data_IF_187826536334
#
_entry.id   IF_187826536334
#
_cell.length_a   1.000
_cell.length_b   1.000
_cell.length_c   1.000
_cell.angle_alpha   90.00
_cell.angle_beta   90.00
_cell.angle_gamma   90.00
#
_symmetry.space_group_name_H-M   'P 1'
#
loop_
_entity.id
_entity.type
_entity.pdbx_description
1 polymer ?
#
# COMPACT_ATOMS: atom_id res chain seq x y z
N UNK A 1 -3.01 9.75 -21.23
CA UNK A 1 -3.14 8.62 -20.64
C UNK A 1 -3.01 8.83 -19.56
N UNK A 2 -1.19 8.97 -19.44
CA UNK A 2 -0.70 8.33 -17.79
C UNK A 2 -1.27 9.89 -17.00
N UNK A 3 -1.72 11.37 -17.62
CA UNK A 3 -2.27 12.16 -16.54
C UNK A 3 -3.86 11.77 -16.21
N UNK A 4 -4.38 11.18 -17.06
CA UNK A 4 -6.10 10.79 -16.88
C UNK A 4 -6.20 9.44 -15.51
N UNK A 5 -4.87 8.66 -16.37
CA UNK A 5 -4.40 7.57 -14.94
C UNK A 5 -4.31 8.19 -13.45
N UNK A 6 -3.35 9.09 -13.28
CA UNK A 6 -3.33 9.81 -12.14
C UNK A 6 -4.68 10.47 -11.69
N UNK A 7 -5.13 11.30 -12.47
CA UNK A 7 -6.08 12.17 -11.93
C UNK A 7 -7.25 10.97 -12.00
N UNK A 8 -7.27 10.15 -12.06
CA UNK A 8 -8.19 9.51 -11.59
C UNK A 8 -8.12 8.64 -10.76
N UNK A 9 -6.61 8.21 -10.48
CA UNK A 9 -6.28 7.43 -8.95
C UNK A 9 -6.56 8.63 -7.57
N UNK A 10 -6.32 10.19 -8.25
CA UNK A 10 -6.06 11.09 -7.28
C UNK A 10 -7.61 11.40 -6.59
N UNK A 11 -8.46 11.68 -7.89
CA UNK A 11 -9.78 11.66 -7.36
C UNK A 11 -10.29 10.33 -6.39
N UNK A 12 -10.15 9.37 -7.00
CA UNK A 12 -10.19 7.88 -5.91
C UNK A 12 -9.54 7.77 -5.01
N UNK A 13 -9.19 8.71 -4.78
CA UNK A 13 -8.14 8.41 -3.48
C UNK A 13 -8.70 9.81 -2.52
N UNK A 14 -9.07 10.88 -2.84
CA UNK A 14 -9.41 11.91 -2.31
C UNK A 14 -8.35 12.89 -2.17
N UNK A 15 -7.49 12.79 -3.23
CA UNK A 15 -6.73 13.43 -3.12
C UNK A 15 -6.57 15.30 -3.35
N UNK A 16 -6.27 16.35 -2.22
CA UNK A 16 -6.27 17.50 -2.30
C UNK A 16 -5.83 18.27 -3.74
N UNK A 17 -6.36 19.30 -3.94
CA UNK A 17 -5.83 19.99 -4.84
C UNK A 17 -4.18 20.52 -5.04
N UNK A 18 -4.19 20.26 -5.98
CA UNK A 18 -1.84 20.40 -6.14
C UNK A 18 -1.62 19.18 -5.55
N UNK A 19 -2.28 17.84 -5.58
CA UNK A 19 -1.64 16.37 -5.51
C UNK A 19 -0.88 16.27 -6.63
N UNK A 20 0.01 15.42 -7.51
CA UNK A 20 0.70 14.95 -7.98
C UNK A 20 1.01 13.93 -8.02
N UNK A 21 1.15 13.07 -8.96
CA UNK A 21 1.81 11.40 -9.29
C UNK A 21 2.30 10.76 -10.41
N UNK A 22 2.62 9.89 -10.37
CA UNK A 22 2.89 9.30 -11.54
C UNK A 22 2.41 7.82 -11.62
N UNK A 23 2.32 7.53 -13.14
CA UNK A 23 2.56 5.94 -13.61
C UNK A 23 3.61 5.41 -13.26
N UNK A 24 3.38 3.82 -12.85
CA UNK A 24 4.35 3.45 -12.13
C UNK A 24 4.63 2.13 -12.98
N UNK A 25 5.64 1.20 -13.17
CA UNK A 25 5.78 -0.33 -13.24
C UNK A 25 4.97 -1.46 -12.60
N UNK A 26 4.63 -1.10 -11.63
CA UNK A 26 4.09 -1.64 -10.26
C UNK A 26 4.30 -1.05 -8.71
N UNK A 27 3.34 -1.95 -8.37
CA UNK A 27 3.65 -1.23 -6.46
C UNK A 27 5.17 -1.39 -6.01
N UNK A 28 5.74 -2.25 -6.31
CA UNK A 28 7.24 -2.00 -6.05
C UNK A 28 8.02 -0.57 -6.17
N UNK A 29 8.09 -0.51 -7.18
CA UNK A 29 8.80 0.89 -8.03
C UNK A 29 7.84 1.99 -7.23
N UNK A 30 6.27 2.20 -7.18
CA UNK A 30 5.58 2.88 -5.87
C UNK A 30 5.93 2.95 -5.07
N UNK A 31 6.15 1.89 -4.06
CA UNK A 31 7.04 2.37 -2.62
C UNK A 31 8.30 2.72 -3.09
N UNK A 32 9.23 2.05 -3.93
CA UNK A 32 10.69 2.96 -3.77
C UNK A 32 10.62 4.35 -3.57
N UNK A 33 9.63 4.50 -4.56
CA UNK A 33 9.76 6.13 -5.09
C UNK A 33 9.00 6.67 -3.88
N UNK A 34 8.38 6.51 -3.02
CA UNK A 34 7.62 6.95 -1.69
C UNK A 34 8.96 7.05 -0.95
N UNK A 35 9.71 6.09 -0.80
CA UNK A 35 10.82 5.88 0.34
C UNK A 35 11.97 6.68 -0.49
N UNK A 36 12.40 7.00 -1.69
CA UNK A 36 13.25 7.51 -2.30
C UNK A 36 13.11 9.29 -1.98
N UNK A 37 11.50 9.58 -2.59
CA UNK A 37 11.05 10.75 -1.86
C UNK A 37 11.35 11.15 -0.52
N UNK A 38 10.92 10.70 0.30
CA UNK A 38 11.70 10.78 1.66
C UNK A 38 12.50 11.03 1.97
N UNK A 39 13.47 9.97 1.62
CA UNK A 39 15.22 10.18 1.94
C UNK A 39 15.25 11.60 0.95
N UNK A 40 15.24 11.96 0.13
CA UNK A 40 15.79 13.10 -0.49
C UNK A 40 14.97 14.39 -0.19
N UNK A 41 13.68 14.09 0.24
CA UNK A 41 13.42 15.34 1.30
C UNK A 41 13.72 15.45 2.44
N UNK A 42 14.55 14.83 2.97
CA UNK A 42 15.05 14.55 4.38
C UNK A 42 16.38 15.60 3.73
N UNK A 43 17.37 14.64 2.89
CA UNK A 43 18.14 15.68 2.76
C UNK A 43 18.49 16.96 2.08
N UNK A 44 17.59 17.64 2.03
CA UNK A 44 17.09 18.99 1.75
C UNK A 44 16.57 19.93 2.78
N UNK A 45 15.81 18.96 3.48
CA UNK A 45 15.37 20.13 4.81
C UNK A 45 15.30 19.63 5.83
N UNK A 46 16.13 18.35 6.20
CA UNK A 46 17.15 17.80 7.54
C UNK A 46 18.32 17.59 7.24
N UNK A 47 19.05 18.52 6.90
CA UNK A 47 20.70 17.85 6.43
C UNK A 47 21.44 17.25 7.53
N UNK A 48 20.77 17.85 9.24
CA UNK A 48 21.56 16.87 10.06
C UNK A 48 21.33 15.43 9.97
N UNK A 49 20.53 15.25 9.37
CA UNK A 49 19.90 13.75 9.73
C UNK A 49 21.28 13.14 8.62
N UNK A 50 21.55 12.27 9.72
CA UNK A 50 23.09 11.25 8.80
C UNK A 50 22.49 9.69 8.75
N UNK A 51 21.69 9.14 9.14
CA UNK A 51 21.41 8.00 9.33
C UNK A 51 20.06 8.00 9.42
N UNK A 52 19.17 8.45 8.16
CA UNK A 52 17.89 8.12 7.96
C UNK A 52 17.45 7.05 8.40
N UNK A 53 15.94 6.69 8.86
CA UNK A 53 15.64 5.83 8.93
C UNK A 53 13.90 5.77 8.67
N UNK A 54 13.51 4.65 8.51
CA UNK A 54 12.16 4.11 8.27
C UNK A 54 11.23 3.40 9.44
N UNK A 55 9.91 3.90 9.57
CA UNK A 55 9.31 3.35 10.11
C UNK A 55 8.77 2.03 9.84
N UNK A 56 8.55 0.68 10.05
CA UNK A 56 7.50 -0.27 9.35
C UNK A 56 7.05 -1.21 10.33
N UNK A 57 6.10 -1.15 10.59
CA UNK A 57 5.11 -2.26 10.83
C UNK A 57 5.87 -3.25 10.48
N UNK A 58 5.67 -4.55 11.34
CA UNK A 58 6.20 -5.95 10.74
C UNK A 58 5.79 -6.23 9.47
N UNK A 59 4.52 -6.19 9.25
CA UNK A 59 3.47 -6.54 8.25
C UNK A 59 3.03 -5.84 7.19
N UNK A 60 4.62 -4.72 7.32
CA UNK A 60 4.73 -3.72 6.01
C UNK A 60 5.25 -4.97 4.62
N UNK A 61 4.81 -4.32 3.07
CA UNK A 61 5.01 -5.11 2.17
C UNK A 61 6.23 -5.21 2.03
N UNK A 62 7.35 -6.29 1.51
CA UNK A 62 8.47 -6.51 1.47
C UNK A 62 9.34 -5.35 0.59
N UNK A 63 8.29 -5.02 -0.60
CA UNK A 63 8.90 -3.53 -1.45
C UNK A 63 9.78 -2.26 -0.07
N UNK A 64 9.50 -2.46 1.06
CA UNK A 64 10.13 -1.44 1.78
C UNK A 64 11.15 -1.49 2.26
N UNK A 65 11.38 -2.57 2.88
CA UNK A 65 12.25 -3.79 2.88
C UNK A 65 13.41 -3.17 1.97
N UNK A 66 13.01 -3.84 0.56
CA UNK A 66 13.66 -3.94 0.00
C UNK A 66 14.49 -2.25 -0.68
N UNK A 67 13.10 -1.03 -0.59
CA UNK A 67 13.79 -0.02 -0.72
C UNK A 67 14.80 0.56 0.18
N UNK A 68 14.26 -0.17 1.85
CA UNK A 68 15.72 0.60 2.72
C UNK A 68 16.84 0.33 2.06
N UNK A 69 17.01 -1.15 1.78
CA UNK A 69 18.13 -2.10 1.55
C UNK A 69 19.47 -0.87 0.52
N UNK A 70 18.60 -1.04 -0.71
CA UNK A 70 19.33 -0.32 -1.91
C UNK A 70 18.99 1.15 -1.68
N UNK A 71 18.37 2.12 -0.95
CA UNK A 71 18.86 3.16 -0.58
C UNK A 71 19.58 3.75 0.69
N UNK A 72 20.43 2.86 1.43
CA UNK A 72 20.81 2.41 2.54
C UNK A 72 20.08 3.51 4.05
N UNK A 73 19.01 3.12 4.14
CA UNK A 73 17.93 3.46 5.03
C UNK A 73 18.23 2.29 6.28
N UNK A 74 18.40 2.90 7.40
CA UNK A 74 17.55 2.00 8.35
C UNK A 74 16.29 1.86 8.62
N UNK A 75 16.04 0.50 9.02
CA UNK A 75 14.27 -0.21 9.38
C UNK A 75 14.27 -0.24 10.55
N UNK A 76 13.39 0.57 11.71
CA UNK A 76 12.69 0.18 12.27
C UNK A 76 11.54 -0.36 12.38
N UNK A 77 11.92 -1.66 12.58
CA UNK A 77 10.49 -2.50 12.58
C UNK A 77 9.82 -2.26 14.03
N UNK A 78 8.51 -2.19 13.84
CA UNK A 78 7.65 -2.20 15.30
C UNK A 78 6.28 -2.86 14.86
N UNK A 79 6.63 -3.79 16.45
CA UNK A 79 5.37 -5.05 16.18
C UNK A 79 4.10 -4.62 15.47
N UNK A 80 3.01 -5.84 15.61
CA UNK A 80 1.75 -5.04 15.53
C UNK A 80 0.87 -5.86 16.81
N UNK A 81 0.07 -5.37 16.50
CA UNK A 81 -1.43 -6.45 17.93
C UNK A 81 -1.61 -7.55 17.61
N UNK A 82 -0.88 -8.13 18.21
CA UNK A 82 -1.18 -10.03 17.84
C UNK A 82 -2.44 -10.64 17.84
N UNK A 83 -3.55 -9.34 18.09
CA UNK A 83 -5.38 -10.18 17.73
C UNK A 83 -5.39 -9.54 16.57
N UNK A 84 -5.51 -8.47 16.01
CA UNK A 84 -5.69 -7.56 15.05
C UNK A 84 -5.28 -7.07 14.14
N UNK A 85 -3.80 -7.95 13.86
CA UNK A 85 -2.78 -7.70 13.51
C UNK A 85 -2.57 -6.09 12.65
N UNK A 86 -3.23 -5.17 13.74
CA UNK A 86 -3.13 -3.80 12.46
C UNK A 86 -1.62 -3.22 13.61
N UNK A 87 -1.48 -1.83 13.39
CA UNK A 87 0.08 -1.33 13.57
C UNK A 87 -0.19 -0.69 14.96
N UNK A 88 0.33 -0.83 16.00
CA UNK A 88 -0.15 -0.08 16.82
C UNK A 88 0.37 1.80 16.86
N UNK A 89 -0.28 2.83 17.02
CA UNK A 89 0.05 3.54 17.05
C UNK A 89 1.35 4.35 17.95
N UNK A 90 1.13 3.89 19.14
CA UNK A 90 1.96 4.30 20.22
C UNK A 90 3.29 3.50 20.30
N UNK A 91 3.39 2.20 19.70
CA UNK A 91 4.57 1.47 19.53
C UNK A 91 5.21 2.34 18.46
N UNK A 92 4.47 2.99 17.57
CA UNK A 92 4.92 3.65 16.35
C UNK A 92 5.71 5.03 16.66
N UNK A 93 4.96 5.69 17.57
CA UNK A 93 4.86 7.30 18.41
C UNK A 93 6.40 6.81 18.88
N UNK A 94 6.64 5.70 19.90
CA UNK A 94 7.65 5.71 20.65
C UNK A 94 9.19 4.90 19.74
N UNK A 95 8.69 4.22 18.42
CA UNK A 95 9.92 4.02 17.69
C UNK A 95 10.26 5.93 17.00
N UNK A 96 9.59 6.98 16.91
CA UNK A 96 10.12 8.15 16.37
C UNK A 96 11.38 8.68 17.19
N UNK A 97 12.42 8.63 16.55
CA UNK A 97 13.73 9.58 16.59
C UNK A 97 13.74 10.80 16.06
N UNK A 98 14.98 11.94 16.40
CA UNK A 98 15.26 12.68 14.92
C UNK A 98 15.79 12.49 13.67
N UNK A 99 15.97 11.01 13.38
CA UNK A 99 16.82 10.21 12.22
C UNK A 99 15.41 10.00 11.38
N UNK A 100 14.39 9.91 12.38
CA UNK A 100 12.62 8.84 11.42
C UNK A 100 12.23 9.98 10.53
N UNK A 101 13.09 9.64 8.95
CA UNK A 101 12.47 10.63 7.87
C UNK A 101 10.77 10.01 7.63
N UNK A 102 10.29 9.01 7.69
CA UNK A 102 9.42 8.52 6.92
C UNK A 102 8.52 7.32 7.97
N UNK A 103 7.26 7.57 8.23
CA UNK A 103 6.53 6.04 8.80
C UNK A 103 5.42 5.44 7.38
N UNK A 104 5.56 4.32 7.82
CA UNK A 104 4.38 3.61 6.22
C UNK A 104 3.62 2.95 7.49
N UNK A 105 2.42 2.56 6.70
CA UNK A 105 1.53 1.80 7.09
C UNK A 105 0.28 1.36 5.74
N UNK A 106 -0.28 0.27 6.31
CA UNK A 106 -0.73 -0.58 4.94
C UNK A 106 -2.41 -0.11 5.19
N UNK A 107 -3.16 -0.11 3.38
CA UNK A 107 -4.35 0.17 3.60
C UNK A 107 -4.69 -0.97 2.27
N UNK A 108 -4.51 -2.23 2.46
CA UNK A 108 -4.45 -2.55 3.75
C UNK A 108 -3.41 -3.87 3.53
N UNK A 109 -2.98 -4.19 5.24
CA UNK A 109 -1.83 -5.37 5.04
C UNK A 109 -2.09 -6.70 4.63
N UNK A 110 -1.24 -7.43 3.77
CA UNK A 110 -1.10 -8.01 2.89
C UNK A 110 -0.39 -9.54 3.82
N UNK A 111 -1.00 -10.47 4.45
CA UNK A 111 -2.28 -11.14 3.78
C UNK A 111 -3.26 -11.12 4.87
N UNK A 112 -3.48 -10.67 6.41
CA UNK A 112 -4.60 -10.19 6.70
C UNK A 112 -5.63 -9.16 6.67
N UNK A 113 -5.36 -8.70 5.73
CA UNK A 113 -6.41 -8.16 4.87
C UNK A 113 -7.03 -6.58 5.42
N UNK A 114 -6.21 -6.28 6.89
CA UNK A 114 -6.32 -5.25 7.96
C UNK A 114 -6.42 -4.11 7.54
N UNK A 115 -7.06 -3.37 7.34
CA UNK A 115 -6.57 -1.67 7.26
C UNK A 115 -6.07 -1.23 8.91
N UNK A 116 -4.63 -0.65 8.64
CA UNK A 116 -3.62 -0.21 9.79
C UNK A 116 -4.65 1.26 10.36
N UNK A 117 -4.17 1.53 11.82
CA UNK A 117 -5.02 2.95 12.11
C UNK A 117 -4.55 3.94 11.63
N UNK A 118 -5.01 4.36 10.21
CA UNK A 118 -4.47 5.67 9.67
C UNK A 118 -4.62 6.97 10.40
N UNK A 119 -5.95 7.07 10.22
CA UNK A 119 -5.76 8.37 10.91
C UNK A 119 -5.18 8.75 12.34
N UNK A 120 -5.20 8.07 13.38
CA UNK A 120 -3.73 7.97 14.21
C UNK A 120 -2.50 7.77 13.62
N UNK A 121 -2.15 7.27 12.90
CA UNK A 121 -0.86 7.28 12.49
C UNK A 121 -0.39 8.49 11.92
N UNK A 122 -1.51 8.87 11.33
CA UNK A 122 -1.35 10.04 10.79
C UNK A 122 -1.84 11.79 11.29
N UNK A 123 -1.95 11.78 12.30
CA UNK A 123 -1.89 12.24 13.61
C UNK A 123 -0.50 12.82 14.33
N UNK A 124 -0.36 11.46 14.62
CA UNK A 124 1.49 11.70 15.16
C UNK A 124 2.03 12.16 13.70
N UNK A 125 2.44 11.36 12.18
CA UNK A 125 3.30 12.20 11.67
C UNK A 125 3.22 13.05 11.43
N UNK A 126 2.20 13.98 11.56
CA UNK A 126 1.71 15.49 11.17
C UNK A 126 2.11 16.49 12.64
N UNK A 127 1.97 15.77 13.50
CA UNK A 127 2.67 16.56 14.80
C UNK A 127 4.08 16.47 15.16
N UNK A 128 4.51 15.26 14.78
CA UNK A 128 6.26 14.64 14.26
C UNK A 128 6.89 15.87 13.70
N UNK A 129 6.60 16.23 12.38
CA UNK A 129 6.99 17.24 10.96
C UNK A 129 7.92 15.45 10.41
N UNK A 130 6.59 14.23 10.34
CA UNK A 130 7.46 13.58 9.51
C UNK A 130 6.76 12.75 8.55
N UNK A 131 7.17 12.18 7.06
CA UNK A 131 6.51 11.89 6.06
C UNK A 131 5.75 10.51 6.28
N UNK A 132 4.56 10.58 5.63
CA UNK A 132 3.50 9.34 6.49
C UNK A 132 3.38 8.69 4.32
N UNK A 133 3.10 7.82 4.60
CA UNK A 133 2.85 6.88 3.25
C UNK A 133 2.02 5.99 3.67
N UNK A 134 1.00 5.49 3.11
CA UNK A 134 0.60 4.91 2.81
C UNK A 134 0.22 3.72 2.08
N UNK A 135 0.31 2.08 2.42
CA UNK A 135 0.68 1.53 1.12
C UNK A 135 -0.61 0.83 0.72
N UNK A 136 -1.20 1.48 -0.15
CA UNK A 136 -2.66 1.29 -0.94
C UNK A 136 -2.64 0.20 -1.81
N UNK A 137 -1.52 -0.19 -2.23
CA UNK A 137 -1.10 -1.23 -3.34
C UNK A 137 -2.66 -2.72 -3.57
N UNK A 138 -3.06 -2.61 -2.16
CA UNK A 138 -4.38 -3.76 -2.57
C UNK A 138 -5.75 -3.24 -1.98
N UNK A 139 -5.36 -2.31 -1.32
CA UNK A 139 -6.99 -1.73 -0.56
C UNK A 139 -7.36 -0.33 -1.61
N UNK A 140 -6.35 0.14 -2.01
CA UNK A 140 -6.58 1.63 -2.31
C UNK A 140 -7.46 1.97 -3.49
N UNK A 141 -7.49 0.63 -4.46
CA UNK A 141 -8.87 0.37 -5.59
C UNK A 141 -10.12 0.08 -4.76
N UNK A 142 -10.22 -1.30 -4.10
CA UNK A 142 -11.10 -1.61 -3.69
C UNK A 142 -12.24 -1.02 -2.25
N UNK A 143 -10.82 -0.74 -1.33
CA UNK A 143 -12.25 0.50 -0.21
C UNK A 143 -12.83 0.76 -0.77
N UNK A 144 -12.65 1.94 -1.40
CA UNK A 144 -13.96 3.36 -1.55
C UNK A 144 -15.12 2.54 -2.26
N UNK A 145 -14.84 1.78 -2.66
CA UNK A 145 -15.93 0.65 -3.22
C UNK A 145 -16.98 -0.10 -2.57
N UNK A 146 -16.13 -0.29 -1.27
CA UNK A 146 -16.81 -1.21 -0.26
C UNK A 146 -17.38 -0.02 1.09
N UNK A 147 -16.60 1.21 1.03
CA UNK A 147 -16.68 2.10 1.28
C UNK A 147 -18.67 2.55 0.54
N UNK A 148 -18.67 2.87 -0.20
CA UNK A 148 -19.85 3.17 -0.95
C UNK A 148 -21.09 1.72 -1.48
N UNK A 149 -20.93 0.58 -0.54
CA UNK A 149 -21.55 -0.51 -0.06
C UNK A 149 -21.86 -0.85 0.90
N UNK A 150 -21.45 0.29 1.95
CA UNK A 150 -22.04 0.65 3.40
C UNK A 150 -21.51 -0.09 4.14
N UNK A 151 -19.98 -0.62 3.91
CA UNK A 151 -18.79 -0.66 5.27
C UNK A 151 -18.23 0.31 5.60
N UNK A 152 -18.16 0.36 6.80
CA UNK A 152 -18.01 1.86 7.83
C UNK A 152 -16.21 1.34 8.41
N UNK A 153 -15.80 1.71 6.92
CA UNK A 153 -14.06 1.56 6.96
C UNK A 153 -13.90 3.20 8.18
N UNK A 154 -12.40 3.63 8.39
CA UNK A 154 -11.95 4.52 8.60
C UNK A 154 -11.50 5.51 7.95
N UNK A 155 -11.24 6.57 7.28
CA UNK A 155 -10.49 7.03 6.76
C UNK A 155 -8.71 6.68 6.10
N UNK A 156 -8.75 5.97 5.03
CA UNK A 156 -7.77 5.47 4.92
C UNK A 156 -6.15 6.04 3.66
N UNK A 157 -7.02 7.20 3.55
CA UNK A 157 -6.85 7.92 2.34
C UNK A 157 -6.22 9.63 2.73
N UNK A 158 -6.18 10.13 1.58
CA UNK A 158 -5.79 11.95 1.59
C UNK A 158 -6.92 12.72 2.38
N UNK A 159 -7.82 11.85 2.62
CA UNK A 159 -9.20 12.47 4.08
C UNK A 159 -8.24 12.77 5.05
N UNK A 160 -7.04 11.61 5.33
CA UNK A 160 -6.19 12.16 6.66
C UNK A 160 -5.19 13.10 6.17
N UNK A 161 -5.93 13.94 6.68
CA UNK A 161 -3.98 14.99 6.85
C UNK A 161 -2.85 15.15 6.49
N UNK A 162 -2.14 14.12 7.53
CA UNK A 162 -0.83 13.36 7.56
C UNK A 162 -0.73 12.44 6.68
N UNK A 163 -1.27 12.13 5.56
CA UNK A 163 -1.14 11.17 4.57
C UNK A 163 -0.31 12.63 4.01
N UNK A 164 1.12 12.02 3.36
CA UNK A 164 1.55 12.70 2.62
C UNK A 164 2.16 12.01 1.40
N UNK A 165 1.78 10.84 1.39
CA UNK A 165 1.89 9.63 -0.17
C UNK A 165 1.09 8.49 0.08
N UNK A 166 0.77 8.10 -1.13
CA UNK A 166 -0.20 6.70 -1.19
C UNK A 166 0.15 6.23 -2.42
N UNK A 167 0.49 4.66 -3.07
CA UNK A 167 0.61 3.74 -3.54
C UNK A 167 -0.90 3.01 -4.03
N UNK A 168 -0.99 3.11 -5.23
CA UNK A 168 -2.46 2.10 -5.32
C UNK A 168 -1.65 1.60 -6.71
N UNK A 169 -2.43 0.22 -6.65
CA UNK A 169 -2.04 -0.79 -7.86
C UNK A 169 -3.76 -1.19 -8.84
N UNK A 170 -3.61 -0.45 -9.85
CA UNK A 170 -4.20 -1.16 -11.10
C UNK A 170 -4.17 -2.35 -11.58
N UNK A 171 -3.21 -2.78 -11.55
CA UNK A 171 -2.92 -3.78 -12.21
C UNK A 171 -3.30 -5.56 -10.84
N UNK A 172 -3.97 -4.83 -9.71
CA UNK A 172 -4.70 -5.92 -8.83
C UNK A 172 -6.38 -5.68 -9.42
N UNK A 173 -6.93 -4.47 -8.28
CA UNK A 173 -8.52 -4.66 -8.34
C UNK A 173 -8.73 -3.84 -9.36
N UNK A 174 -7.90 -3.41 -9.88
CA UNK A 174 -8.97 -2.55 -11.11
C UNK A 174 -8.21 -3.47 -12.15
N UNK A 175 -8.31 -4.67 -12.15
CA UNK A 175 -8.17 -5.85 -13.12
C UNK A 175 -7.17 -5.87 -14.28
N UNK A 176 -6.69 -4.58 -14.22
CA UNK A 176 -5.50 -4.31 -15.90
C UNK A 176 -4.19 -4.81 -15.61
N UNK A 177 -3.82 -5.04 -16.85
CA UNK A 177 -2.76 -6.15 -16.75
C UNK A 177 -1.60 -5.83 -15.72
N UNK A 178 -0.54 -6.76 -15.79
CA UNK A 178 0.88 -6.07 -14.59
C UNK A 178 1.92 -5.41 -15.24
N UNK A 179 2.30 -4.77 -14.31
CA UNK A 179 2.72 -3.47 -14.80
C UNK A 179 1.89 -2.06 -14.83
N UNK A 180 1.22 -1.80 -13.88
CA UNK A 180 0.15 -0.69 -14.21
C UNK A 180 0.37 -0.65 -12.26
N UNK A 181 0.32 0.89 -11.92
CA UNK A 181 0.76 1.33 -10.12
C UNK A 181 0.65 2.76 -10.53
N UNK A 182 0.36 3.42 -9.68
CA UNK A 182 0.69 4.52 -9.44
C UNK A 182 1.27 4.99 -8.08
N UNK A 183 2.03 5.96 -7.69
CA UNK A 183 2.22 6.81 -6.63
C UNK A 183 2.18 8.22 -6.52
N UNK A 184 1.48 8.80 -5.25
CA UNK A 184 0.60 10.14 -5.56
C UNK A 184 1.08 10.72 -4.18
N UNK A 185 1.31 11.40 -4.46
CA UNK A 185 1.91 12.72 -3.31
C UNK A 185 1.03 14.19 -2.78
N UNK A 186 1.01 14.05 -1.93
CA UNK A 186 -0.01 15.33 -1.36
C UNK A 186 -0.05 16.50 -1.99
N UNK A 187 1.11 17.01 -2.17
CA UNK A 187 1.60 18.11 -2.81
C UNK A 187 2.51 18.44 -4.18
N UNK A 188 2.97 19.00 -5.25
CA UNK A 188 4.14 18.95 -5.74
C UNK A 188 5.12 18.99 -5.30
N UNK A 189 5.46 19.98 -3.97
CA UNK A 189 6.50 20.31 -3.38
C UNK A 189 7.31 19.16 -2.52
N UNK A 190 6.45 18.17 -2.14
CA UNK A 190 6.99 16.70 -1.92
C UNK A 190 7.64 16.07 -2.68
N UNK A 191 6.34 16.24 -4.41
CA UNK A 191 6.54 15.22 -5.41
C UNK A 191 8.48 15.28 -6.26
N UNK A 192 8.49 16.38 -5.74
CA UNK A 192 9.65 17.35 -6.71
C UNK A 192 10.98 16.47 -6.03
N UNK A 193 10.53 16.25 -5.09
CA UNK A 193 11.73 14.97 -4.71
C UNK A 193 12.07 13.90 -5.09
N UNK A 194 10.63 13.45 -5.91
CA UNK A 194 10.70 12.30 -6.47
C UNK A 194 11.82 12.42 -7.58
N UNK A 195 11.86 13.27 -8.40
CA UNK A 195 12.20 13.31 -9.47
C UNK A 195 14.21 13.09 -9.49
N UNK A 196 14.40 12.35 -10.20
CA UNK A 196 16.30 12.57 -10.56
C UNK A 196 16.09 13.33 -11.87
N UNK A 197 17.81 14.45 -11.57
CA UNK A 197 17.73 15.38 -12.69
C UNK A 197 19.22 14.94 -12.61
N UNK A 198 19.57 15.31 -14.15
CA UNK A 198 21.20 15.22 -14.51
C UNK A 198 21.31 15.96 -15.65
N UNK A 199 22.44 16.62 -15.47
CA UNK A 199 22.87 17.95 -16.21
C UNK A 199 24.55 17.28 -17.12
N UNK A 200 25.46 16.15 -16.26
CA UNK A 200 26.45 15.93 -15.99
C UNK A 200 26.44 14.74 -17.78
N UNK A 201 25.35 14.86 -18.34
CA UNK A 201 25.03 13.67 -19.36
C UNK A 201 25.40 14.21 -20.49
N UNK A 202 26.22 13.63 -21.60
CA UNK A 202 26.51 14.57 -22.68
C UNK A 202 25.61 14.63 -23.47
N UNK A 203 24.32 13.97 -23.49
CA UNK A 203 23.56 13.91 -24.60
C UNK A 203 22.04 15.52 -24.31
N UNK A 204 21.90 15.43 -23.12
CA UNK A 204 20.86 16.24 -22.44
C UNK A 204 20.68 15.98 -21.37
N UNK A 205 19.59 17.51 -20.68
CA UNK A 205 19.70 17.11 -19.33
C UNK A 205 18.42 16.09 -19.18
N UNK A 206 18.79 15.69 -18.44
CA UNK A 206 17.84 14.30 -18.02
C UNK A 206 17.02 14.52 -17.15
N UNK A 207 15.43 14.46 -16.93
CA UNK A 207 14.71 14.30 -15.81
C UNK A 207 13.79 13.67 -15.81
N UNK A 208 14.04 13.09 -14.93
CA UNK A 208 13.14 11.60 -14.92
C UNK A 208 12.48 11.08 -13.35
N UNK A 209 10.72 11.45 -13.29
CA UNK A 209 10.17 11.10 -11.99
C UNK A 209 10.19 9.45 -11.80
N UNK A 210 10.74 8.56 -12.54
CA UNK A 210 10.65 7.66 -12.33
C UNK A 210 11.38 6.19 -11.84
N UNK A 211 12.05 5.24 -11.39
CA UNK A 211 12.73 4.31 -11.97
C UNK A 211 13.44 4.04 -13.01
N UNK A 212 12.13 3.60 -13.85
CA UNK A 212 12.64 3.80 -15.46
C UNK A 212 12.68 4.95 -16.38
N UNK A 213 13.93 4.97 -16.98
CA UNK A 213 13.61 6.57 -17.53
C UNK A 213 12.53 6.38 -18.87
N UNK A 214 12.40 5.21 -19.44
CA UNK A 214 11.00 5.05 -20.48
C UNK A 214 10.56 3.70 -19.80
N UNK A 215 8.93 4.03 -19.84
CA UNK A 215 8.30 3.31 -19.60
C UNK A 215 7.77 2.71 -20.84
N UNK A 216 7.42 1.07 -20.81
CA UNK A 216 6.23 0.27 -21.47
C UNK A 216 4.94 1.03 -21.57
N UNK A 217 4.67 1.26 -22.80
CA UNK A 217 3.13 2.14 -23.11
C UNK A 217 2.23 1.18 -23.11
N UNK A 218 2.26 -0.18 -22.95
CA UNK A 218 1.41 -1.21 -23.00
C UNK A 218 0.43 -1.58 -21.89
N UNK A 219 1.11 -1.69 -20.94
CA UNK A 219 0.67 -1.30 -19.45
C UNK A 219 -0.12 -0.19 -18.83
N UNK A 220 0.27 0.73 -19.43
CA UNK A 220 -0.49 1.75 -19.48
C UNK A 220 -1.49 2.19 -20.23
N UNK A 221 -1.82 1.92 -21.59
CA UNK A 221 -2.92 1.76 -22.46
C UNK A 221 -3.88 0.88 -22.23
N UNK A 222 -3.19 -0.33 -21.52
CA UNK A 222 -4.15 -1.74 -21.44
C UNK A 222 -4.86 -0.97 -19.88
N UNK A 223 -4.30 -0.38 -18.77
CA UNK A 223 -4.94 0.07 -17.90
C UNK A 223 -5.86 1.37 -17.53
N UNK A 224 -5.64 2.36 -19.03
CA UNK A 224 -6.39 3.36 -19.52
C UNK A 224 -8.13 2.69 -19.71
N UNK A 225 -7.54 1.58 -20.78
CA UNK A 225 -8.77 0.77 -21.48
C UNK A 225 -9.42 0.28 -20.95
N UNK A 226 -9.23 -0.64 -19.93
CA UNK A 226 -9.74 -1.40 -18.85
C UNK A 226 -10.54 -0.42 -18.02
N UNK A 227 -10.05 0.30 -17.61
CA UNK A 227 -10.83 1.93 -16.17
C UNK A 227 -11.78 2.29 -17.25
N UNK A 228 -12.08 2.86 -18.43
CA UNK A 228 -12.47 2.97 -19.47
C UNK A 228 -14.04 2.42 -19.78
N UNK A 229 -13.07 1.16 -19.84
CA UNK A 229 -14.35 0.13 -20.16
C UNK A 229 -15.43 -0.23 -19.26
N UNK A 230 -14.80 -0.89 -18.01
CA UNK A 230 -15.26 -1.35 -17.11
C UNK A 230 -16.49 -0.06 -16.60
N UNK A 231 -15.66 0.97 -16.45
CA UNK A 231 -16.59 2.24 -15.39
C UNK A 231 -16.91 2.14 -14.29
N UNK A 232 -17.13 2.61 -13.30
CA UNK A 232 -18.01 2.80 -12.37
C UNK A 232 -18.99 2.13 -12.13
N UNK A 233 -19.65 1.70 -12.57
CA UNK A 233 -21.02 0.59 -12.52
C UNK A 233 -20.10 -0.63 -12.68
N UNK A 234 -19.21 -0.75 -13.63
CA UNK A 234 -18.48 -2.41 -13.49
C UNK A 234 -17.57 -2.80 -12.50
N UNK A 235 -16.93 -1.76 -11.93
CA UNK A 235 -16.34 -1.68 -10.39
C UNK A 235 -17.43 -1.96 -9.33
N UNK A 236 -17.96 -1.25 -9.65
CA UNK A 236 -19.25 -1.28 -8.12
C UNK A 236 -19.71 -2.92 -8.30
N UNK A 237 -19.89 -2.99 -9.69
CA UNK A 237 -20.48 -4.66 -9.47
C UNK A 237 -19.60 -5.71 -9.25
N UNK A 238 -18.16 -5.42 -9.44
CA UNK A 238 -17.11 -6.36 -8.95
C UNK A 238 -17.18 -6.37 -7.65
N UNK A 239 -16.64 -4.87 -7.32
CA UNK A 239 -16.78 -5.04 -6.07
C UNK A 239 -17.93 -5.78 -4.96
N UNK A 240 -19.28 -5.59 -5.02
CA UNK A 240 -20.05 -6.18 -4.57
C UNK A 240 -20.08 -7.51 -4.58
N UNK A 241 -19.98 -8.66 -5.89
CA UNK A 241 -19.28 -9.72 -5.74
C UNK A 241 -18.44 -10.20 -5.17
N UNK A 242 -17.16 -9.70 -5.41
CA UNK A 242 -16.00 -10.26 -4.16
C UNK A 242 -16.64 -9.75 -2.23
N UNK A 243 -17.42 -8.95 -2.41
CA UNK A 243 -17.81 -8.37 -0.54
C UNK A 243 -18.93 -9.45 -0.72
N UNK A 244 -19.86 -10.06 -0.95
CA UNK A 244 -20.59 -10.65 -0.88
C UNK A 244 -19.70 -12.30 -0.92
N UNK A 245 -19.08 -12.62 -2.03
CA UNK A 245 -18.07 -13.41 -1.40
C UNK A 245 -16.78 -14.17 -0.59
N UNK A 246 -16.38 -13.02 -0.08
CA UNK A 246 -15.69 -12.94 1.34
C UNK A 246 -16.84 -13.21 2.41
N UNK A 247 -17.69 -12.42 2.84
CA UNK A 247 -18.54 -12.62 3.89
C UNK A 247 -18.69 -14.45 3.68
N UNK A 248 -19.07 -15.04 2.38
CA UNK A 248 -19.43 -16.80 2.43
C UNK A 248 -18.61 -17.35 3.37
N UNK A 249 -16.68 -16.63 2.76
CA UNK A 249 -15.81 -17.47 2.96
C UNK A 249 -15.47 -17.39 4.50
N UNK A 250 -15.71 -16.03 5.27
CA UNK A 250 -15.48 -15.68 6.71
C UNK A 250 -16.44 -16.41 7.34
N UNK A 251 -18.06 -16.21 6.85
CA UNK A 251 -19.17 -17.46 7.79
C UNK A 251 -18.71 -18.97 7.60
N UNK A 252 -18.03 -19.37 6.39
CA UNK A 252 -17.55 -21.04 6.26
C UNK A 252 -16.29 -21.14 7.26
N UNK A 253 -15.54 -20.60 7.22
CA UNK A 253 -14.20 -20.64 8.18
C UNK A 253 -14.83 -20.43 9.42
N UNK A 254 -15.65 -19.69 10.11
CA UNK A 254 -16.32 -19.63 11.53
C UNK A 254 -16.93 -20.78 12.09
N UNK A 255 -17.77 -21.23 10.63
CA UNK A 255 -18.68 -22.46 10.83
C UNK A 255 -17.93 -23.62 10.66
N UNK A 256 -16.44 -23.65 10.61
CA UNK A 256 -16.00 -24.77 10.25
C UNK A 256 -14.85 -25.27 11.51
N UNK A 257 -15.79 -26.27 12.80
CA UNK A 257 -14.43 -27.08 13.14
C UNK A 257 -13.20 -26.90 12.90
N UNK A 258 -12.27 -26.42 14.51
CA UNK A 258 -10.89 -26.40 13.86
C UNK A 258 -10.30 -25.34 13.40
N UNK A 259 -11.23 -24.98 12.85
CA UNK A 259 -10.62 -23.46 11.92
C UNK A 259 -10.86 -21.88 12.90
N UNK A 260 -9.84 -21.22 12.84
CA UNK A 260 -10.59 -19.35 12.91
C UNK A 260 -9.61 -18.66 11.95
N UNK A 261 -10.75 -17.75 12.16
CA UNK A 261 -9.84 -16.24 11.24
C UNK A 261 -8.79 -15.90 12.00
N UNK A 262 -7.29 -15.27 11.40
CA UNK A 262 -6.28 -15.18 11.75
C UNK A 262 -6.46 -13.44 12.97
N UNK A 263 -7.35 -12.87 11.48
CA UNK A 263 -7.92 -11.34 12.20
C UNK A 263 -9.52 -10.79 11.07
N UNK A 264 -9.95 -9.97 11.72
CA UNK A 264 -11.17 -9.84 11.01
C UNK A 264 -10.53 -8.99 9.81
N UNK A 265 -10.87 -9.68 8.74
CA UNK A 265 -10.72 -8.61 7.51
C UNK A 265 -11.72 -7.56 7.09
N UNK A 266 -10.93 -6.34 6.76
CA UNK A 266 -11.18 -5.39 6.46
C UNK A 266 -12.01 -5.17 4.83
N UNK A 267 -10.90 -6.57 4.09
CA UNK A 267 -10.97 -6.65 2.85
C UNK A 267 -11.43 -7.59 2.01
N UNK A 268 -11.37 -7.99 1.06
CA UNK A 268 -11.21 -9.74 0.43
C UNK A 268 -10.03 -10.72 1.32
N UNK A 269 -9.03 -10.11 1.53
CA UNK A 269 -7.89 -10.98 2.01
C UNK A 269 -8.39 -11.67 3.38
N UNK A 270 -8.16 -12.96 3.44
CA UNK A 270 -8.47 -13.68 4.30
C UNK A 270 -7.52 -14.63 4.68
N UNK A 271 -7.09 -14.58 6.44
CA UNK A 271 -6.26 -15.47 6.41
C UNK A 271 -7.22 -16.16 7.77
N UNK A 272 -6.36 -17.59 7.99
CA UNK A 272 -6.84 -18.45 8.38
C UNK A 272 -5.83 -19.59 9.19
N UNK A 273 -6.39 -20.16 10.59
CA UNK A 273 -5.33 -20.71 11.20
C UNK A 273 -6.11 -22.06 11.72
N UNK A 274 -5.40 -23.10 12.19
CA UNK A 274 -5.99 -23.95 13.66
C UNK A 274 -4.89 -24.31 14.71
N UNK A 275 -5.67 -24.26 15.44
CA UNK A 275 -4.95 -24.61 16.47
C UNK A 275 -4.47 -26.17 17.06
N UNK A 276 -5.88 -26.86 16.46
CA UNK A 276 -5.91 -28.12 16.15
C UNK A 276 -5.06 -29.13 15.62
N UNK A 277 -4.80 -28.56 14.29
CA UNK A 277 -4.38 -29.64 13.27
C UNK A 277 -3.08 -28.40 12.28
N UNK A 278 -2.04 -29.35 11.94
CA UNK A 278 -1.51 -28.05 10.69
C UNK A 278 -2.24 -27.87 9.95
N UNK A 279 -2.40 -26.55 9.52
CA UNK A 279 -3.03 -25.54 8.76
C UNK A 279 -2.61 -25.90 7.12
N UNK A 280 -1.60 -26.49 7.21
CA UNK A 280 -1.10 -26.53 5.49
C UNK A 280 -1.69 -27.85 4.88
N UNK A 281 -2.45 -28.67 5.85
CA UNK A 281 -2.47 -29.61 5.49
C UNK A 281 -4.13 -29.74 4.56
N UNK A 282 -5.17 -28.85 4.91
CA UNK A 282 -5.94 -28.33 4.45
C UNK A 282 -6.00 -27.22 2.86
N UNK A 283 -4.67 -26.67 3.14
CA UNK A 283 -4.14 -25.97 1.73
C UNK A 283 -4.22 -27.31 0.72
N UNK A 284 -3.54 -28.72 1.23
CA UNK A 284 -2.96 -29.74 0.36
C UNK A 284 -4.15 -30.16 0.08
N UNK A 285 -5.11 -30.77 0.84
CA UNK A 285 -6.21 -31.68 0.29
C UNK A 285 -7.28 -30.13 -0.16
N UNK A 286 -7.38 -29.17 -0.13
CA UNK A 286 -8.39 -27.76 -1.00
C UNK A 286 -7.57 -27.78 -2.79
N UNK A 287 -6.15 -28.00 -2.61
CA UNK A 287 -5.81 -28.07 -3.84
C UNK A 287 -5.91 -29.53 -4.73
N UNK A 288 -6.62 -30.48 -3.76
CA UNK A 288 -6.92 -31.16 -4.76
C UNK A 288 -8.22 -31.47 -5.38
N UNK A 289 -8.87 -30.26 -5.28
CA UNK A 289 -10.48 -30.26 -5.14
C UNK A 289 -10.26 -28.93 -6.12
N UNK A 290 -9.16 -28.45 -6.52
CA UNK A 290 -8.92 -27.10 -7.39
C UNK A 290 -8.58 -25.77 -6.79
N UNK A 291 -8.72 -25.61 -5.69
CA UNK A 291 -8.39 -24.60 -4.33
C UNK A 291 -7.18 -24.27 -4.30
N UNK A 292 -6.51 -23.19 -4.85
CA UNK A 292 -5.50 -22.81 -4.97
C UNK A 292 -4.92 -21.16 -3.70
N UNK A 293 -4.21 -21.69 -2.46
CA UNK A 293 -4.90 -20.82 -1.22
C UNK A 293 -3.17 -21.14 -1.07
N UNK A 294 -2.70 -19.75 -0.40
CA UNK A 294 -1.16 -19.02 -0.37
C UNK A 294 -0.91 -19.91 0.68
N UNK A 295 -0.15 -20.19 1.64
CA UNK A 295 0.93 -20.60 2.32
C UNK A 295 1.49 -19.51 2.92
N UNK A 296 1.16 -18.90 4.12
CA UNK A 296 1.99 -17.75 4.83
C UNK A 296 2.64 -18.20 5.48
N UNK A 297 4.03 -17.96 5.50
CA UNK A 297 5.16 -18.43 7.01
C UNK A 297 4.72 -17.02 7.69
N UNK A 298 4.33 -17.82 9.09
CA UNK A 298 4.06 -16.89 10.33
C UNK A 298 5.56 -15.91 10.76
N UNK A 299 5.23 -15.07 10.54
CA UNK A 299 6.60 -14.13 11.13
C UNK A 299 5.54 -13.73 11.81
N UNK A 300 5.78 -13.97 13.40
CA UNK A 300 6.13 -12.92 14.39
C UNK A 300 7.09 -13.28 15.49
N UNK A 301 7.69 -13.82 14.81
CA UNK A 301 8.84 -13.54 16.21
C UNK A 301 9.07 -14.73 17.39
N UNK A 302 8.47 -15.61 17.51
CA UNK A 302 8.79 -17.12 18.10
C UNK A 302 10.40 -17.08 18.46
#
# INVERSE_FOLDING_TARGET
LENELVAYAATHLNAPEGAAGNFTSGGTESCMLAVKTARDFARAVKPEVKEPEIILPVTAHAAFHKAAHYMGLKKVLVPVDPVTFKADPKLIEAAITPNTIQIVASAVSYAHGVLDPIPEIGEIAQRRGTLFHVDGCIGGFLLPYFERLGEKLAPFDFRVPGVTSMSMDFHKYAYCPKGASVILHRSKDIRRFQIFTCAEYTGYTLINPTILSTKSGGPLDAAWAVINYLGDEGYMRFARRIHEATKKIIAGIKATSGLKLLAEPDTNLVAFTSDEFPVFHVIDEMKKDGWLLQAQLGYMGS
#
